data_IF_653442485387
#
_entry.id   IF_653442485387
#
_cell.length_a   1.000
_cell.length_b   1.000
_cell.length_c   1.000
_cell.angle_alpha   90.00
_cell.angle_beta   90.00
_cell.angle_gamma   90.00
#
_symmetry.space_group_name_H-M   'P 1'
#
loop_
_entity.id
_entity.type
_entity.pdbx_description
1 polymer ?
#
# COMPACT_ATOMS: atom_id res chain seq x y z
N UNK A 1 -23.79 -3.36 -20.02
CA UNK A 1 -22.56 -3.41 -20.76
C UNK A 1 -21.66 -4.69 -20.52
N UNK A 2 -21.41 -5.84 -21.71
CA UNK A 2 -20.35 -7.09 -21.83
C UNK A 2 -19.46 -7.02 -20.65
N UNK A 3 -18.71 -8.00 -20.10
CA UNK A 3 -18.15 -7.96 -18.68
C UNK A 3 -16.62 -7.74 -19.75
N UNK A 4 -16.35 -8.30 -20.85
CA UNK A 4 -14.80 -7.96 -21.73
C UNK A 4 -15.04 -6.18 -21.68
N UNK A 5 -16.62 -5.75 -22.06
CA UNK A 5 -15.90 -4.07 -22.25
C UNK A 5 -15.54 -3.64 -20.88
N UNK A 6 -16.62 -3.94 -19.96
CA UNK A 6 -15.78 -3.97 -18.54
C UNK A 6 -14.70 -3.93 -18.03
N UNK A 7 -13.73 -4.98 -18.38
CA UNK A 7 -12.35 -5.57 -18.10
C UNK A 7 -11.54 -4.81 -19.20
N UNK A 8 -11.76 -4.46 -20.06
CA UNK A 8 -11.18 -3.85 -21.10
C UNK A 8 -11.05 -1.81 -20.44
N UNK A 9 -12.23 -1.62 -20.08
CA UNK A 9 -12.10 -0.34 -19.27
C UNK A 9 -11.34 -0.20 -18.02
N UNK A 10 -11.57 -0.57 -17.46
CA UNK A 10 -10.87 -1.32 -15.76
C UNK A 10 -9.01 -1.47 -16.22
N UNK A 11 -8.78 -2.44 -17.15
CA UNK A 11 -7.18 -2.28 -17.65
C UNK A 11 -6.92 -1.19 -18.50
N UNK A 12 -7.61 -0.37 -19.10
CA UNK A 12 -7.17 0.97 -19.65
C UNK A 12 -6.77 2.19 -18.50
N UNK A 13 -7.59 2.05 -17.68
CA UNK A 13 -7.78 2.85 -16.07
C UNK A 13 -6.22 2.55 -15.21
N UNK A 14 -6.59 1.29 -15.03
CA UNK A 14 -5.47 0.67 -13.90
C UNK A 14 -3.99 0.56 -14.77
N UNK A 15 -3.74 0.14 -15.93
CA UNK A 15 -2.83 0.06 -17.10
C UNK A 15 -2.36 1.00 -17.18
N UNK A 16 -3.20 2.64 -17.44
CA UNK A 16 -2.17 3.92 -18.06
C UNK A 16 -1.79 4.14 -18.89
N UNK A 17 -1.99 3.29 -19.91
CA UNK A 17 -1.22 3.27 -21.00
C UNK A 17 0.24 1.99 -21.07
N UNK A 18 0.70 1.36 -20.11
CA UNK A 18 1.73 0.72 -19.36
C UNK A 18 1.55 -0.48 -20.51
N UNK A 19 2.30 -0.94 -20.76
CA UNK A 19 2.73 -2.88 -21.29
C UNK A 19 2.58 -3.79 -19.65
N UNK A 20 1.82 -4.60 -19.71
CA UNK A 20 1.99 -5.59 -18.73
C UNK A 20 3.45 -5.80 -18.45
N UNK A 21 4.02 -6.22 -19.28
CA UNK A 21 5.85 -6.09 -18.97
C UNK A 21 6.36 -4.72 -18.03
N UNK A 22 5.65 -3.22 -17.77
CA UNK A 22 6.26 -2.47 -17.32
C UNK A 22 5.42 -2.22 -16.04
N UNK A 23 4.08 -2.67 -16.09
CA UNK A 23 3.16 -2.84 -14.67
C UNK A 23 3.79 -3.64 -13.89
N UNK A 24 4.30 -4.69 -14.43
CA UNK A 24 4.82 -5.50 -13.37
C UNK A 24 6.16 -4.85 -12.50
N UNK A 25 7.20 -3.74 -12.98
CA UNK A 25 7.72 -3.21 -12.35
C UNK A 25 7.33 -2.36 -11.56
N UNK A 26 7.93 -2.09 -10.54
CA UNK A 26 8.02 -1.02 -9.59
C UNK A 26 7.84 0.79 -9.62
N UNK A 27 8.74 0.94 -11.04
CA UNK A 27 9.09 2.33 -11.78
C UNK A 27 8.04 2.19 -13.10
N UNK A 28 6.91 1.59 -13.19
CA UNK A 28 5.95 1.98 -13.90
C UNK A 28 5.04 3.07 -13.69
N UNK A 29 4.09 3.54 -15.22
CA UNK A 29 2.82 4.65 -14.24
C UNK A 29 1.63 3.90 -14.57
N UNK A 30 1.51 2.82 -13.66
CA UNK A 30 0.59 2.26 -13.18
C UNK A 30 -0.39 2.46 -12.34
N UNK A 31 -1.65 2.46 -12.26
CA UNK A 31 -2.40 3.29 -10.63
C UNK A 31 -2.72 2.13 -9.71
N UNK A 32 -2.31 2.77 -8.35
CA UNK A 32 -2.75 1.82 -7.63
C UNK A 32 -4.27 1.56 -7.19
N UNK A 33 -4.86 0.54 -6.96
CA UNK A 33 -5.98 -0.09 -7.17
C UNK A 33 -6.12 -0.11 -5.47
N UNK A 34 -7.27 1.03 -4.84
CA UNK A 34 -7.49 0.76 -3.60
C UNK A 34 -8.68 0.04 -3.05
N UNK A 35 -9.30 -0.33 -1.84
CA UNK A 35 -10.75 -1.13 -2.09
C UNK A 35 -10.27 -1.52 -0.57
N UNK A 36 -11.67 -2.57 -0.49
CA UNK A 36 -11.72 -3.65 0.88
C UNK A 36 -11.88 -4.76 0.62
N UNK A 37 -10.90 -6.13 0.80
CA UNK A 37 -11.40 -7.23 -0.04
C UNK A 37 -11.48 -7.28 -1.30
N UNK A 38 -10.38 -6.64 -2.12
CA UNK A 38 -10.57 -6.69 -3.32
C UNK A 38 -10.45 -7.90 -4.61
N UNK A 39 -9.63 -9.22 -3.95
CA UNK A 39 -9.94 -10.51 -3.65
C UNK A 39 -11.03 -11.39 -4.90
N UNK A 40 -12.65 -10.77 -3.84
CA UNK A 40 -13.71 -11.17 -4.44
C UNK A 40 -14.23 -10.79 -5.41
N UNK A 41 -13.77 -9.26 -5.39
CA UNK A 41 -14.04 -8.51 -6.91
C UNK A 41 -13.66 -8.47 -7.91
N UNK A 42 -11.95 -8.42 -7.87
CA UNK A 42 -10.93 -8.77 -8.83
C UNK A 42 -11.68 -10.71 -9.79
N UNK A 43 -11.56 -11.19 -8.99
CA UNK A 43 -12.51 -12.70 -9.17
C UNK A 43 -13.57 -12.89 -9.91
N UNK A 44 -14.18 -12.44 -9.49
CA UNK A 44 -15.64 -11.69 -10.06
C UNK A 44 -15.87 -11.51 -11.24
N UNK A 45 -14.72 -10.49 -11.71
CA UNK A 45 -14.41 -9.47 -12.93
C UNK A 45 -13.55 -10.20 -13.75
N UNK A 46 -12.84 -11.53 -13.52
CA UNK A 46 -11.69 -12.40 -14.26
C UNK A 46 -10.52 -11.31 -14.38
N UNK A 47 -10.03 -10.69 -13.03
CA UNK A 47 -9.26 -9.64 -13.62
C UNK A 47 -7.86 -10.14 -12.43
N UNK A 48 -6.49 -10.30 -12.91
CA UNK A 48 -5.04 -10.35 -12.10
C UNK A 48 -4.83 -8.41 -12.01
N UNK A 49 -4.34 -8.29 -10.80
CA UNK A 49 -3.42 -7.06 -10.79
C UNK A 49 -2.27 -6.90 -9.94
N UNK A 50 -1.05 -6.86 -9.79
CA UNK A 50 -0.14 -6.51 -9.38
C UNK A 50 -0.16 -6.49 -7.92
N UNK A 51 0.04 -7.08 -6.87
CA UNK A 51 0.09 -6.86 -5.47
C UNK A 51 0.65 -5.79 -5.02
N UNK A 52 1.96 -5.13 -5.70
CA UNK A 52 2.61 -3.75 -4.79
C UNK A 52 1.40 -2.88 -5.79
N UNK A 53 0.51 -3.15 -6.59
CA UNK A 53 -0.20 -1.86 -6.48
C UNK A 53 -1.27 -2.14 -6.28
N UNK A 54 -1.72 -2.84 -5.92
CA UNK A 54 -3.19 -3.09 -4.43
C UNK A 54 -2.44 -2.72 -3.11
N UNK A 55 -3.80 -1.59 -2.99
CA UNK A 55 -3.91 -1.26 -1.80
C UNK A 55 -5.22 -1.57 -0.72
N UNK A 56 -5.52 -3.22 -0.41
CA UNK A 56 -6.51 -3.56 0.44
C UNK A 56 -6.28 -3.15 1.78
N UNK A 57 -7.40 -2.71 2.45
CA UNK A 57 -7.89 -2.12 3.34
C UNK A 57 -8.12 -3.23 4.49
N UNK A 58 -8.63 -4.24 3.97
CA UNK A 58 -8.88 -5.51 4.58
C UNK A 58 -7.83 -6.57 4.84
N UNK A 59 -6.52 -6.59 4.19
CA UNK A 59 -5.31 -6.83 4.17
C UNK A 59 -3.71 -6.12 4.81
N UNK A 60 -4.23 -5.12 5.08
CA UNK A 60 -3.38 -4.17 5.70
C UNK A 60 -3.04 -3.83 7.34
N UNK A 61 -1.70 -4.84 7.28
CA UNK A 61 -1.61 -4.95 9.05
C UNK A 61 -2.06 -3.84 9.95
N UNK A 62 -1.58 -2.76 9.76
CA UNK A 62 -2.05 -1.51 11.11
C UNK A 62 -3.37 -1.44 11.17
N UNK A 63 -4.45 -1.92 9.86
CA UNK A 63 -5.93 -2.08 10.32
C UNK A 63 -6.94 -3.52 10.32
N UNK A 64 -5.60 -4.16 10.38
CA UNK A 64 -6.17 -5.84 10.99
C UNK A 64 -6.18 -5.64 12.29
N UNK A 65 -6.99 -7.38 12.79
CA UNK A 65 -6.78 -7.48 14.05
C UNK A 65 -5.50 -8.12 14.36
N UNK A 66 -4.98 -8.35 15.83
CA UNK A 66 -3.94 -8.97 16.02
C UNK A 66 -3.86 -10.37 15.77
N UNK A 67 -4.84 -11.14 15.39
CA UNK A 67 -5.06 -12.48 15.13
C UNK A 67 -4.58 -12.45 13.34
N UNK A 68 -4.08 -11.10 12.97
CA UNK A 68 -3.99 -11.04 11.32
C UNK A 68 -5.79 -11.40 10.56
N UNK A 69 -6.96 -11.32 10.91
CA UNK A 69 -7.95 -11.44 10.69
C UNK A 69 -8.33 -9.90 9.97
N UNK A 70 -9.27 -9.54 9.07
CA UNK A 70 -10.04 -8.37 8.71
C UNK A 70 -10.74 -7.97 9.45
N UNK A 71 -10.74 -6.69 9.50
CA UNK A 71 -11.95 -5.88 10.44
C UNK A 71 -13.32 -5.67 9.00
N UNK A 72 -14.45 -5.50 9.27
CA UNK A 72 -15.31 -5.15 8.38
C UNK A 72 -15.09 -3.37 8.05
N UNK A 73 -15.20 -3.14 6.78
CA UNK A 73 -15.03 -1.98 6.38
C UNK A 73 -15.85 -0.70 7.19
N UNK A 74 -17.27 -1.31 8.02
CA UNK A 74 -18.20 -0.92 8.43
C UNK A 74 -17.37 0.09 10.18
N UNK A 75 -16.48 -1.27 10.21
CA UNK A 75 -15.47 -1.02 11.37
C UNK A 75 -14.38 -0.01 11.63
N UNK A 76 -14.01 -0.19 10.62
CA UNK A 76 -12.78 0.81 10.43
C UNK A 76 -13.27 1.68 10.05
N UNK A 77 -14.19 2.34 8.75
CA UNK A 77 -14.74 3.87 9.04
C UNK A 77 -15.66 4.57 10.62
N UNK A 78 -16.07 3.95 11.35
CA UNK A 78 -16.26 4.48 12.51
C UNK A 78 -15.06 4.42 13.43
N UNK A 79 -14.45 3.77 13.71
CA UNK A 79 -12.89 3.56 14.08
C UNK A 79 -11.99 4.41 13.91
N UNK A 80 -11.16 4.63 12.49
CA UNK A 80 -10.73 5.42 12.16
C UNK A 80 -11.12 6.92 11.59
N UNK A 81 -12.53 6.83 10.75
CA UNK A 81 -12.98 7.59 10.65
C UNK A 81 -14.30 8.55 10.95
N UNK A 82 -14.54 8.35 11.88
CA UNK A 82 -15.72 8.49 13.14
C UNK A 82 -17.00 8.53 12.44
N UNK A 83 -17.36 8.26 11.37
CA UNK A 83 -18.35 7.73 10.88
C UNK A 83 -19.18 6.14 10.54
N UNK A 84 -20.28 6.54 10.17
CA UNK A 84 -21.03 4.61 10.19
C UNK A 84 -21.26 4.54 8.35
N UNK A 85 -21.09 3.68 7.54
CA UNK A 85 -21.96 3.27 6.61
C UNK A 85 -22.80 2.23 6.57
N UNK A 86 -23.14 1.91 5.94
CA UNK A 86 -23.90 0.58 5.75
C UNK A 86 -25.30 0.74 6.86
N UNK A 87 -25.55 2.07 6.87
CA UNK A 87 -26.92 2.28 7.62
C UNK A 87 -28.50 1.47 7.56
N UNK A 88 -28.35 1.17 6.25
CA UNK A 88 -29.31 1.03 4.99
C UNK A 88 -29.28 -0.32 4.16
N UNK A 89 -29.58 0.27 2.63
CA UNK A 89 -28.83 -0.96 1.65
C UNK A 89 -27.04 -0.46 1.73
N UNK A 90 -26.94 -1.40 1.37
CA UNK A 90 -25.10 -1.06 0.95
C UNK A 90 -25.35 -0.74 -0.29
N UNK A 91 -24.65 0.43 -0.29
CA UNK A 91 -24.25 1.56 -1.68
C UNK A 91 -22.35 1.00 -2.08
N UNK A 92 -22.62 0.44 -3.13
CA UNK A 92 -20.76 -0.14 -3.48
C UNK A 92 -20.05 1.51 -3.64
N UNK A 93 -20.60 2.50 -4.13
CA UNK A 93 -20.00 4.05 -4.19
C UNK A 93 -19.76 4.42 -2.36
N UNK A 94 -20.60 4.66 -2.03
CA UNK A 94 -20.18 4.63 -0.40
C UNK A 94 -18.77 3.47 -0.03
N UNK A 95 -19.29 2.57 -0.18
CA UNK A 95 -17.83 1.52 0.19
C UNK A 95 -16.07 1.74 -0.60
N UNK A 96 -16.28 2.14 -1.73
CA UNK A 96 -15.20 2.58 -2.56
C UNK A 96 -14.89 3.82 -2.02
N UNK A 97 -15.57 5.31 -1.57
CA UNK A 97 -14.85 6.21 -0.88
C UNK A 97 -14.49 6.13 0.30
N UNK A 98 -14.89 5.11 1.06
CA UNK A 98 -14.73 4.80 2.40
C UNK A 98 -13.33 3.83 2.86
N UNK A 99 -13.51 3.24 1.64
CA UNK A 99 -11.24 2.13 1.77
C UNK A 99 -10.80 3.59 1.02
N UNK A 100 -11.45 4.70 0.20
CA UNK A 100 -10.09 5.65 -0.25
C UNK A 100 -9.85 6.42 0.49
N UNK A 101 -10.56 6.78 1.84
CA UNK A 101 -10.65 7.82 2.84
C UNK A 101 -9.93 7.18 3.50
N UNK A 102 -9.87 5.89 3.83
CA UNK A 102 -8.96 5.14 4.62
C UNK A 102 -7.75 5.22 4.33
N UNK A 103 -7.29 5.06 3.40
CA UNK A 103 -5.90 4.75 2.26
C UNK A 103 -5.44 5.82 2.30
N UNK A 104 -6.11 7.05 2.12
CA UNK A 104 -6.04 8.60 2.50
C UNK A 104 -5.65 8.56 4.09
N UNK A 105 -6.06 8.41 4.79
CA UNK A 105 -5.69 8.64 6.51
C UNK A 105 -4.24 8.21 6.86
N UNK A 106 -3.81 6.56 6.18
CA UNK A 106 -3.31 5.70 6.04
C UNK A 106 -1.60 6.48 5.92
N UNK A 107 -1.43 6.76 4.21
CA UNK A 107 -1.05 8.08 3.90
C UNK A 107 -0.41 9.17 4.58
N UNK A 108 -1.09 9.39 5.48
CA UNK A 108 -1.11 11.11 6.20
C UNK A 108 -0.67 10.58 6.96
N UNK A 109 0.27 9.51 7.65
CA UNK A 109 0.92 9.03 8.87
C UNK A 109 2.49 9.58 8.71
N UNK A 110 2.48 10.01 10.22
CA UNK A 110 4.50 9.67 9.67
C UNK A 110 4.83 8.61 9.73
N UNK A 111 5.66 8.50 8.37
CA UNK A 111 6.72 7.56 9.09
C UNK A 111 7.79 7.26 9.49
N UNK A 112 7.69 6.77 11.19
CA UNK A 112 9.04 6.95 12.05
C UNK A 112 10.12 6.41 11.18
N UNK A 113 10.76 6.96 10.75
CA UNK A 113 12.34 6.46 10.56
C UNK A 113 13.50 6.80 11.47
N UNK A 114 13.19 5.68 12.46
CA UNK A 114 14.10 5.81 13.68
C UNK A 114 15.34 5.20 13.03
N UNK A 115 16.59 6.19 13.39
CA UNK A 115 17.73 6.69 12.55
C UNK A 115 18.63 5.28 12.92
N UNK A 116 18.99 4.66 12.09
CA UNK A 116 20.53 4.71 11.33
C UNK A 116 21.03 5.25 9.86
N UNK A 117 21.04 6.57 9.85
CA UNK A 117 22.04 7.09 9.09
C UNK A 117 23.32 6.31 8.99
N UNK A 118 23.05 5.12 7.75
CA UNK A 118 24.35 4.73 7.12
C UNK A 118 24.41 5.42 5.77
N UNK A 119 25.35 6.33 5.74
CA UNK A 119 25.73 7.04 4.71
C UNK A 119 25.82 6.10 2.90
N UNK A 120 25.08 5.47 2.38
CA UNK A 120 25.38 5.46 1.02
C UNK A 120 23.83 5.69 -0.31
N UNK A 121 24.31 6.52 -1.07
CA UNK A 121 23.74 6.70 -1.79
C UNK A 121 22.83 5.58 -2.36
N UNK A 122 21.89 5.65 -2.20
CA UNK A 122 20.72 4.32 -3.10
C UNK A 122 18.70 4.06 -2.61
N UNK A 123 19.15 5.28 -2.67
CA UNK A 123 17.06 5.88 -2.98
C UNK A 123 16.89 4.79 -3.58
N UNK A 124 16.71 3.80 -4.14
CA UNK A 124 16.40 2.68 -5.48
C UNK A 124 16.03 1.00 -4.49
N UNK A 125 15.14 0.83 -4.26
CA UNK A 125 14.67 -0.26 -4.13
C UNK A 125 15.30 -1.19 -4.06
N UNK A 126 15.17 -1.34 -2.74
CA UNK A 126 16.62 -2.87 -2.08
C UNK A 126 15.65 -3.41 -0.93
N UNK A 127 15.17 -4.33 -1.24
CA UNK A 127 14.38 -5.08 -0.56
C UNK A 127 14.75 -5.11 1.16
N UNK A 128 12.99 -5.18 1.44
CA UNK A 128 12.18 -5.31 2.91
C UNK A 128 13.05 -6.86 3.81
N UNK A 129 14.14 -6.85 3.48
CA UNK A 129 14.46 -7.83 4.40
C UNK A 129 14.77 -7.29 5.38
N UNK A 130 14.07 -7.55 6.39
CA UNK A 130 14.14 -7.26 7.87
C UNK A 130 15.60 -7.46 8.54
N UNK A 131 16.88 -6.65 9.12
CA UNK A 131 17.95 -7.41 9.19
C UNK A 131 17.94 -8.42 10.23
N UNK A 132 16.63 -8.46 11.00
CA UNK A 132 16.19 -9.65 11.50
C UNK A 132 16.61 -10.78 10.97
N UNK A 133 15.29 -10.87 9.61
CA UNK A 133 15.64 -11.89 8.78
C UNK A 133 17.00 -12.13 7.99
N UNK A 134 17.79 -11.42 7.60
CA UNK A 134 19.65 -11.84 7.46
C UNK A 134 20.36 -11.92 8.40
N UNK A 135 20.16 -11.98 9.91
CA UNK A 135 20.75 -12.94 10.96
C UNK A 135 19.93 -13.93 10.87
N UNK A 136 21.43 -14.60 10.82
CA UNK A 136 21.47 -16.38 11.77
C UNK A 136 20.53 -16.20 13.04
N UNK A 137 19.61 -17.26 13.31
CA UNK A 137 18.95 -17.39 14.66
C UNK A 137 20.05 -17.84 15.51
N UNK A 138 21.00 -18.26 15.49
CA UNK A 138 22.08 -18.08 16.40
C UNK A 138 22.98 -17.05 17.12
N UNK A 139 22.34 -16.08 16.59
CA UNK A 139 23.06 -14.90 16.90
C UNK A 139 21.80 -13.82 16.96
N UNK A 140 20.40 -14.51 16.86
CA UNK A 140 19.10 -13.36 17.74
C UNK A 140 19.15 -14.27 18.78
N UNK A 141 19.43 -15.36 19.08
CA UNK A 141 19.37 -16.21 20.42
C UNK A 141 20.35 -15.47 21.43
N UNK A 142 21.13 -14.75 21.11
CA UNK A 142 22.50 -13.83 22.10
C UNK A 142 21.85 -12.62 22.15
N UNK A 143 20.84 -12.22 21.51
CA UNK A 143 20.67 -10.93 21.92
C UNK A 143 19.58 -10.44 23.03
N UNK A 144 19.47 -9.58 23.84
CA UNK A 144 18.96 -9.14 24.64
C UNK A 144 17.71 -8.89 23.89
N UNK A 145 16.41 -8.91 24.90
CA UNK A 145 15.21 -8.47 24.73
C UNK A 145 14.96 -6.89 23.95
N UNK A 146 16.24 -5.59 24.57
CA UNK A 146 16.20 -4.35 24.06
C UNK A 146 17.04 -4.35 22.81
N UNK A 147 18.05 -5.26 22.31
CA UNK A 147 18.32 -4.96 20.96
C UNK A 147 17.61 -6.15 19.91
N UNK A 148 16.97 -7.07 20.63
CA UNK A 148 15.61 -7.29 19.46
C UNK A 148 14.92 -6.12 19.00
N UNK A 149 14.27 -5.40 19.96
CA UNK A 149 13.49 -4.84 19.62
C UNK A 149 13.86 -3.21 18.77
N UNK A 150 14.80 -2.84 19.19
CA UNK A 150 15.83 -2.17 18.23
C UNK A 150 15.97 -2.67 16.88
N UNK A 151 16.01 -3.89 16.89
CA UNK A 151 16.34 -4.14 14.95
C UNK A 151 15.03 -4.11 14.57
N UNK A 152 13.66 -4.86 15.36
CA UNK A 152 12.17 -5.11 15.06
C UNK A 152 11.90 -3.81 13.95
N UNK A 153 11.71 -4.51 12.75
CA UNK A 153 11.13 -3.48 11.90
C UNK A 153 9.93 -4.33 11.62
N UNK A 154 8.87 -3.30 10.88
CA UNK A 154 7.96 -3.89 10.31
C UNK A 154 8.03 -4.88 8.82
N UNK A 155 7.04 -5.57 9.26
CA UNK A 155 7.71 -6.39 7.99
C UNK A 155 6.40 -6.12 6.64
N UNK A 156 5.79 -5.07 6.62
CA UNK A 156 4.74 -4.52 5.53
C UNK A 156 4.91 -3.18 4.84
N UNK A 157 4.74 -2.92 3.75
CA UNK A 157 5.00 -1.98 3.12
C UNK A 157 3.82 -0.81 3.34
N UNK A 158 4.56 0.37 4.70
CA UNK A 158 3.88 1.57 5.17
C UNK A 158 3.11 2.14 3.65
N UNK A 159 1.95 2.83 3.67
CA UNK A 159 1.14 3.30 2.82
C UNK A 159 1.49 4.97 2.48
N UNK A 160 2.00 5.75 3.70
CA UNK A 160 2.77 6.58 3.94
C UNK A 160 3.67 7.12 2.91
N UNK A 161 4.56 5.63 2.66
CA UNK A 161 5.27 5.89 1.76
C UNK A 161 4.84 6.25 0.25
N UNK A 162 3.51 6.14 -0.16
CA UNK A 162 2.80 6.15 -1.12
C UNK A 162 2.69 7.64 -1.56
N UNK A 163 2.75 8.80 -0.38
CA UNK A 163 2.70 10.17 -1.07
C UNK A 163 4.12 10.67 -1.07
N UNK A 164 5.31 10.05 -0.43
CA UNK A 164 6.37 10.48 -0.82
C UNK A 164 6.88 10.42 -2.71
N UNK A 165 6.22 9.32 -2.83
CA UNK A 165 7.03 9.29 -4.17
C UNK A 165 6.61 9.78 -5.36
N UNK A 166 5.61 10.77 -5.20
CA UNK A 166 4.53 12.54 -5.83
C UNK A 166 5.67 13.04 -5.95
N UNK A 167 6.36 13.59 -4.39
CA UNK A 167 7.06 14.40 -4.51
C UNK A 167 8.27 14.76 -5.38
N UNK A 168 9.08 13.50 -5.85
CA UNK A 168 10.54 13.52 -6.40
C UNK A 168 10.10 13.64 -7.80
N UNK A 169 8.77 13.20 -8.32
CA UNK A 169 8.52 13.27 -9.78
C UNK A 169 8.27 14.97 -9.93
N UNK A 170 7.88 15.92 -9.16
CA UNK A 170 7.86 17.56 -9.35
C UNK A 170 8.71 18.03 -9.18
N UNK A 171 9.82 17.49 -8.55
CA UNK A 171 11.27 18.92 -8.56
C UNK A 171 12.32 18.25 -9.54
N UNK A 172 11.90 17.25 -10.17
CA UNK A 172 12.63 17.28 -11.83
C UNK A 172 12.50 17.78 -12.99
N UNK A 173 10.81 18.44 -12.75
CA UNK A 173 10.64 19.48 -14.10
C UNK A 173 10.78 20.80 -13.26
N UNK A 174 11.87 21.30 -13.56
CA UNK A 174 12.35 22.57 -13.41
C UNK A 174 12.65 22.89 -14.73
N UNK A 175 11.65 23.64 -15.40
CA UNK A 175 12.45 23.82 -16.70
C UNK A 175 12.98 25.26 -17.04
N UNK A 176 12.78 26.19 -16.14
CA UNK A 176 13.45 27.27 -15.70
C UNK A 176 14.80 27.30 -14.86
N UNK A 177 16.01 27.10 -15.33
CA UNK A 177 17.20 27.17 -14.89
C UNK A 177 18.25 28.12 -15.88
N UNK A 178 17.83 29.19 -15.93
CA UNK A 178 18.85 30.59 -16.48
C UNK A 178 18.12 31.58 -16.19
N UNK A 179 19.13 32.07 -15.04
CA UNK A 179 20.47 33.43 -15.30
C UNK A 179 21.18 33.60 -13.90
#
# INVERSE_FOLDING_TARGET
>A
MPLEEVQAKIKEILYNGETLGRVRMNSGKARLLVGHDLEHDLESLGLSYPDHLLRDTAKYPPLMKTNLVSHSLKYLTQTYLGYTIQAGIHDPFEDAISAMRLYKRMCAQVHQLEGLAINDTNYHTQSFISVFELKKQRELDKMSPDELFELSRPNYRCWCLDSRTSIQEQSNTNPWGSW
#
